data_IF_596214987534
#
_entry.id   IF_596214987534
#
_cell.length_a   1.000
_cell.length_b   1.000
_cell.length_c   1.000
_cell.angle_alpha   90.00
_cell.angle_beta   90.00
_cell.angle_gamma   90.00
#
_symmetry.space_group_name_H-M   'P 1'
#
loop_
_entity.id
_entity.type
_entity.pdbx_description
1 polymer ?
#
# COMPACT_ATOMS: atom_id res chain seq x y z
N UNK A 1 -29.29 18.94 -9.17
CA UNK A 1 -29.42 20.09 -9.87
C UNK A 1 -29.85 21.42 -8.95
N UNK A 2 -30.43 21.09 -8.05
CA UNK A 2 -30.94 22.17 -6.74
C UNK A 2 -29.77 22.94 -6.51
N UNK A 3 -28.35 22.69 -6.30
CA UNK A 3 -27.27 23.40 -5.81
C UNK A 3 -26.56 23.89 -7.53
N UNK A 4 -26.65 23.92 -8.88
CA UNK A 4 -26.42 23.80 -9.90
C UNK A 4 -27.06 25.16 -9.84
N UNK A 5 -28.38 25.20 -10.24
CA UNK A 5 -29.29 26.21 -10.26
C UNK A 5 -29.07 27.44 -9.50
N UNK A 6 -29.33 26.86 -7.93
CA UNK A 6 -28.47 28.05 -6.63
C UNK A 6 -27.82 29.11 -6.85
N UNK A 7 -26.96 28.34 -7.31
CA UNK A 7 -25.12 28.83 -7.67
C UNK A 7 -25.02 29.57 -9.22
N UNK A 8 -25.88 29.02 -9.98
CA UNK A 8 -26.14 29.68 -11.37
C UNK A 8 -24.92 29.15 -12.25
N UNK A 9 -24.99 27.46 -12.21
CA UNK A 9 -23.74 27.57 -12.77
C UNK A 9 -23.54 27.36 -14.20
N UNK A 10 -22.78 27.87 -15.21
CA UNK A 10 -22.52 28.44 -15.95
C UNK A 10 -21.87 27.91 -16.99
N UNK A 11 -21.09 26.97 -16.25
CA UNK A 11 -19.16 26.43 -16.98
C UNK A 11 -19.11 25.08 -16.33
N UNK A 12 -18.89 24.39 -17.10
CA UNK A 12 -17.91 22.94 -16.64
C UNK A 12 -16.94 23.24 -15.84
N UNK A 13 -15.82 24.41 -15.85
CA UNK A 13 -15.18 24.30 -14.76
C UNK A 13 -15.64 24.90 -13.44
N UNK A 14 -16.98 25.07 -13.16
CA UNK A 14 -17.44 25.80 -11.98
C UNK A 14 -18.13 24.12 -11.46
N UNK A 15 -17.98 22.79 -11.65
CA UNK A 15 -18.44 22.02 -11.34
C UNK A 15 -17.17 21.35 -10.95
N UNK A 16 -16.85 20.84 -9.55
CA UNK A 16 -15.87 20.01 -8.73
C UNK A 16 -15.36 19.17 -9.59
N UNK A 17 -14.28 19.43 -9.92
CA UNK A 17 -13.28 17.80 -10.18
C UNK A 17 -12.74 16.87 -9.18
N UNK A 18 -13.16 15.95 -9.29
CA UNK A 18 -12.34 14.82 -8.43
C UNK A 18 -11.86 13.47 -8.91
N UNK A 19 -10.94 13.40 -8.41
CA UNK A 19 -9.76 11.98 -9.46
C UNK A 19 -11.62 10.87 -8.77
N UNK A 20 -11.05 10.07 -10.37
CA UNK A 20 -11.96 9.12 -10.66
C UNK A 20 -13.51 9.53 -10.67
N UNK A 21 -14.36 10.12 -10.23
CA UNK A 21 -15.45 10.50 -10.84
C UNK A 21 -16.12 10.57 -12.00
N UNK A 22 -17.17 10.51 -11.68
CA UNK A 22 -18.48 10.06 -12.98
C UNK A 22 -18.02 11.58 -13.97
N UNK A 23 -18.27 12.84 -13.24
CA UNK A 23 -18.57 14.09 -13.73
C UNK A 23 -17.35 14.18 -15.02
N UNK A 24 -16.15 13.90 -14.28
CA UNK A 24 -14.88 14.22 -15.05
C UNK A 24 -14.70 13.30 -16.50
N UNK A 25 -15.20 12.19 -16.39
CA UNK A 25 -15.21 11.06 -17.50
C UNK A 25 -16.10 11.77 -18.79
N UNK A 26 -17.29 12.08 -18.43
CA UNK A 26 -18.28 12.60 -18.93
C UNK A 26 -18.12 13.34 -19.44
N UNK A 27 -17.44 14.69 -18.75
CA UNK A 27 -17.12 15.73 -19.87
C UNK A 27 -16.13 15.72 -20.36
N UNK A 28 -14.89 14.93 -20.40
CA UNK A 28 -13.93 14.08 -21.17
C UNK A 28 -14.19 13.99 -22.44
N UNK A 29 -15.26 12.95 -22.46
CA UNK A 29 -16.37 12.65 -23.22
C UNK A 29 -17.05 13.24 -23.96
N UNK A 30 -17.75 14.40 -23.96
CA UNK A 30 -18.28 14.92 -24.67
C UNK A 30 -17.46 16.17 -24.89
N UNK A 31 -16.21 16.64 -24.47
CA UNK A 31 -15.46 17.29 -24.97
C UNK A 31 -14.78 16.53 -26.45
N UNK A 32 -14.32 15.40 -26.54
CA UNK A 32 -14.04 14.11 -27.57
C UNK A 32 -14.83 14.67 -29.11
N UNK A 33 -16.06 14.27 -28.29
CA UNK A 33 -17.28 14.57 -29.22
C UNK A 33 -17.67 15.74 -29.75
N UNK A 34 -17.49 17.06 -29.05
CA UNK A 34 -17.54 18.41 -30.00
C UNK A 34 -16.33 18.90 -30.33
N UNK A 35 -15.26 18.14 -30.07
CA UNK A 35 -13.69 17.98 -31.48
C UNK A 35 -13.81 17.66 -32.70
N UNK A 36 -14.62 16.35 -32.41
CA UNK A 36 -14.70 15.64 -33.67
C UNK A 36 -15.81 16.12 -34.41
N UNK A 37 -17.03 16.49 -33.86
CA UNK A 37 -18.19 17.24 -34.78
C UNK A 37 -18.03 18.66 -35.57
N UNK A 38 -16.25 19.46 -34.89
CA UNK A 38 -16.01 20.37 -35.07
C UNK A 38 -14.88 19.76 -36.51
N UNK A 39 -13.68 18.77 -36.13
CA UNK A 39 -13.35 18.47 -37.27
C UNK A 39 -14.01 17.77 -38.78
N UNK A 40 -15.30 17.31 -38.56
CA UNK A 40 -16.25 16.81 -39.38
C UNK A 40 -16.53 18.32 -40.08
N UNK A 41 -16.33 18.95 -39.26
CA UNK A 41 -17.59 20.67 -40.21
C UNK A 41 -16.16 20.60 -41.14
N UNK A 42 -15.12 20.86 -40.20
CA UNK A 42 -13.80 21.80 -41.28
C UNK A 42 -13.31 20.68 -42.38
N UNK A 43 -13.95 19.51 -42.29
CA UNK A 43 -13.42 18.41 -43.14
C UNK A 43 -14.45 18.58 -44.58
N UNK A 44 -16.00 19.34 -44.28
CA UNK A 44 -16.88 19.41 -44.99
C UNK A 44 -17.04 20.65 -45.69
N UNK A 45 -16.48 21.18 -45.85
CA UNK A 45 -16.31 22.46 -46.02
C UNK A 45 -15.14 23.40 -46.94
N UNK A 46 -14.40 22.38 -47.27
CA UNK A 46 -13.42 22.39 -48.54
C UNK A 46 -13.50 21.28 -49.45
N UNK A 47 -14.14 21.98 -50.74
CA UNK A 47 -14.42 21.61 -51.87
C UNK A 47 -13.74 22.71 -53.02
N UNK A 48 -11.76 23.32 -52.65
CA UNK A 48 -11.67 23.77 -53.66
C UNK A 48 -11.18 23.15 -55.24
N UNK A 49 -11.93 23.27 -56.49
CA UNK A 49 -11.61 22.50 -57.57
C UNK A 49 -10.26 22.90 -58.50
N UNK A 50 -9.35 21.59 -58.72
CA UNK A 50 -8.39 21.69 -59.64
C UNK A 50 -8.71 20.28 -60.88
N UNK A 51 -9.25 20.96 -62.31
CA UNK A 51 -9.37 19.43 -63.53
C UNK A 51 -8.60 18.85 -63.44
N UNK A 52 -8.63 17.86 -64.02
CA UNK A 52 -7.89 17.30 -65.16
C UNK A 52 -8.34 15.38 -65.54
N UNK A 53 -9.47 15.94 -65.78
CA UNK A 53 -10.17 15.12 -67.36
C UNK A 53 -9.61 13.59 -67.55
N UNK A 54 -10.45 12.26 -67.38
CA UNK A 54 -10.11 11.38 -68.68
C UNK A 54 -11.78 10.83 -68.54
N UNK A 55 -12.42 10.10 -69.54
CA UNK A 55 -13.26 9.23 -69.90
C UNK A 55 -13.43 8.01 -69.78
N UNK A 56 -14.91 7.57 -70.18
CA UNK A 56 -15.33 6.09 -69.81
C UNK A 56 -15.25 4.83 -69.43
N UNK A 57 -16.10 4.09 -68.28
CA UNK A 57 -17.65 4.14 -69.44
C UNK A 57 -18.21 3.18 -68.14
N UNK A 58 -19.96 3.34 -68.03
CA UNK A 58 -20.69 1.57 -68.36
C UNK A 58 -20.56 0.70 -66.73
N UNK A 59 -21.14 0.66 -66.31
CA UNK A 59 -22.91 0.54 -66.19
C UNK A 59 -23.77 0.44 -64.79
N UNK A 60 -24.59 0.97 -64.17
CA UNK A 60 -26.02 0.49 -63.50
C UNK A 60 -25.35 -0.60 -62.41
N UNK A 61 -25.94 0.33 -61.19
CA UNK A 61 -27.14 -0.68 -60.37
C UNK A 61 -27.52 0.73 -59.28
N UNK A 62 -28.82 0.86 -59.71
CA UNK A 62 -29.88 1.62 -59.24
C UNK A 62 -30.21 0.82 -58.07
N UNK A 63 -30.00 1.98 -56.43
CA UNK A 63 -30.82 1.49 -55.40
C UNK A 63 -31.18 2.79 -54.26
N UNK A 64 -31.99 3.20 -54.59
CA UNK A 64 -33.59 3.83 -53.11
C UNK A 64 -32.50 4.69 -52.30
N UNK A 65 -32.17 6.07 -52.40
CA UNK A 65 -32.17 7.10 -51.13
C UNK A 65 -33.40 7.38 -50.61
N UNK A 66 -33.63 7.14 -49.11
CA UNK A 66 -34.73 6.90 -48.53
C UNK A 66 -34.16 8.33 -47.72
N UNK A 67 -34.98 9.59 -48.15
CA UNK A 67 -34.57 10.45 -47.06
C UNK A 67 -35.73 10.18 -45.96
N UNK A 68 -34.78 10.68 -44.62
CA UNK A 68 -35.23 9.98 -43.35
C UNK A 68 -35.27 11.55 -43.07
N UNK A 69 -36.44 11.93 -42.96
CA UNK A 69 -37.21 13.93 -42.37
C UNK A 69 -36.68 13.68 -40.93
N UNK A 70 -35.54 14.38 -40.59
CA UNK A 70 -35.38 15.25 -39.07
C UNK A 70 -36.37 16.10 -38.32
N UNK A 71 -37.60 15.64 -38.23
CA UNK A 71 -37.88 16.41 -37.43
C UNK A 71 -37.68 17.55 -36.34
N UNK A 72 -37.70 18.64 -36.79
CA UNK A 72 -37.28 19.99 -36.12
C UNK A 72 -38.57 19.71 -34.83
N UNK A 73 -38.48 19.07 -33.82
CA UNK A 73 -38.85 19.46 -32.83
C UNK A 73 -38.55 20.62 -31.85
N UNK A 74 -39.30 21.68 -32.40
CA UNK A 74 -39.32 23.43 -31.63
C UNK A 74 -39.26 23.28 -30.11
N UNK A 75 -38.66 23.06 -29.23
CA UNK A 75 -38.99 22.67 -28.26
C UNK A 75 -38.75 24.38 -27.55
N UNK A 76 -39.14 25.19 -27.36
CA UNK A 76 -39.21 26.88 -27.02
C UNK A 76 -37.99 26.30 -25.52
N UNK A 77 -36.87 26.69 -26.23
CA UNK A 77 -36.00 26.72 -25.38
C UNK A 77 -35.96 28.60 -24.64
N UNK A 78 -36.58 28.70 -23.46
CA UNK A 78 -35.75 29.93 -22.61
C UNK A 78 -33.70 29.97 -22.88
N UNK A 79 -33.44 30.54 -23.54
CA UNK A 79 -32.32 30.47 -23.89
C UNK A 79 -31.55 31.76 -22.78
N UNK A 80 -31.13 30.68 -21.49
CA UNK A 80 -29.96 31.66 -20.99
C UNK A 80 -28.71 31.66 -21.63
N UNK A 81 -28.49 32.83 -21.55
CA UNK A 81 -27.54 33.50 -22.78
C UNK A 81 -25.95 33.87 -21.99
N UNK A 82 -25.29 32.54 -21.44
CA UNK A 82 -23.96 32.68 -21.30
C UNK A 82 -23.57 30.50 -21.25
N UNK A 83 -24.45 30.13 -21.79
CA UNK A 83 -23.92 28.51 -21.19
C UNK A 83 -23.60 27.93 -22.54
N UNK A 84 -22.34 27.42 -22.57
CA UNK A 84 -21.22 26.95 -23.24
C UNK A 84 -21.24 25.39 -24.09
N UNK A 85 -21.46 25.55 -25.16
CA UNK A 85 -22.03 24.10 -25.77
C UNK A 85 -21.97 23.19 -25.49
N UNK A 86 -20.91 22.67 -24.62
CA UNK A 86 -20.33 21.58 -23.07
C UNK A 86 -21.20 21.77 -22.51
N UNK A 87 -21.65 22.61 -21.77
CA UNK A 87 -22.46 23.12 -20.09
C UNK A 87 -23.97 22.67 -21.08
N UNK A 88 -24.35 22.51 -21.57
CA UNK A 88 -25.68 22.43 -22.51
C UNK A 88 -25.63 21.17 -22.95
N UNK A 89 -24.92 20.03 -23.26
CA UNK A 89 -25.12 18.90 -23.59
C UNK A 89 -25.16 17.91 -22.18
N UNK A 90 -24.06 18.99 -21.39
CA UNK A 90 -23.87 18.44 -19.80
C UNK A 90 -25.15 18.46 -18.69
N UNK A 91 -25.94 19.76 -19.06
CA UNK A 91 -26.94 19.80 -18.15
C UNK A 91 -28.23 18.85 -18.31
N UNK A 92 -28.71 18.56 -19.30
CA UNK A 92 -29.49 16.92 -19.47
C UNK A 92 -28.64 16.00 -18.80
N UNK A 93 -27.55 15.89 -18.81
CA UNK A 93 -27.08 14.27 -18.05
C UNK A 93 -27.14 14.70 -16.84
N UNK A 94 -26.70 15.92 -15.97
CA UNK A 94 -26.67 16.39 -14.53
C UNK A 94 -28.59 15.91 -13.78
N UNK A 95 -29.35 16.21 -15.02
CA UNK A 95 -30.47 16.30 -14.57
C UNK A 95 -30.80 14.47 -14.41
N UNK A 96 -30.92 14.02 -15.36
CA UNK A 96 -30.80 12.85 -15.06
C UNK A 96 -30.32 11.90 -14.39
N UNK A 97 -29.34 12.22 -13.63
CA UNK A 97 -28.50 11.80 -12.49
C UNK A 97 -28.16 12.30 -11.54
N UNK A 98 -29.42 13.01 -10.97
CA UNK A 98 -29.41 14.12 -10.01
C UNK A 98 -29.91 13.78 -8.94
N UNK A 99 -30.24 12.13 -8.56
CA UNK A 99 -30.58 11.87 -7.65
C UNK A 99 -29.49 10.75 -6.98
N UNK A 100 -28.35 10.38 -7.98
CA UNK A 100 -27.22 10.05 -7.35
C UNK A 100 -26.43 10.56 -6.72
N UNK A 101 -25.65 11.83 -6.99
CA UNK A 101 -25.17 12.78 -6.60
C UNK A 101 -25.47 13.95 -5.64
N UNK A 102 -24.90 13.97 -4.10
CA UNK A 102 -25.53 14.73 -3.07
C UNK A 102 -24.37 16.04 -3.32
N UNK A 103 -24.73 16.87 -2.97
CA UNK A 103 -23.85 18.18 -2.87
C UNK A 103 -23.97 18.44 -0.96
N UNK A 104 -23.35 18.49 -0.13
CA UNK A 104 -23.36 18.47 0.87
C UNK A 104 -23.06 19.90 1.53
N UNK A 105 -23.84 21.05 1.81
CA UNK A 105 -23.29 22.22 2.32
C UNK A 105 -23.06 22.51 3.73
N UNK A 106 -22.03 21.61 4.28
CA UNK A 106 -21.56 22.16 5.76
C UNK A 106 -21.63 23.37 6.21
N UNK A 107 -20.88 24.50 5.51
CA UNK A 107 -20.87 25.80 6.11
C UNK A 107 -21.66 27.01 5.14
N UNK A 108 -22.49 28.09 5.68
CA UNK A 108 -22.52 28.91 4.58
C UNK A 108 -21.77 29.55 3.40
N UNK A 109 -22.05 29.84 2.53
CA UNK A 109 -20.96 30.37 1.94
C UNK A 109 -20.62 31.95 2.02
N UNK A 110 -21.58 32.44 2.91
CA UNK A 110 -21.26 33.92 3.22
C UNK A 110 -20.53 34.44 5.20
N UNK A 111 -20.34 32.85 5.06
CA UNK A 111 -18.82 33.23 6.37
C UNK A 111 -17.65 33.13 6.38
N UNK A 112 -16.65 34.03 6.77
CA UNK A 112 -15.34 33.60 6.78
C UNK A 112 -15.21 32.27 6.94
N UNK A 113 -13.94 31.58 6.37
CA UNK A 113 -13.50 30.25 6.51
C UNK A 113 -12.27 30.85 7.24
N UNK A 114 -12.27 30.21 8.37
CA UNK A 114 -10.96 30.17 9.11
C UNK A 114 -10.02 29.30 7.86
N UNK A 115 -8.67 29.28 8.12
CA UNK A 115 -7.43 28.48 7.49
C UNK A 115 -7.68 27.14 8.08
N UNK A 116 -8.01 26.12 6.88
CA UNK A 116 -8.20 24.48 7.63
C UNK A 116 -6.92 24.20 8.26
N UNK A 117 -6.58 24.05 9.08
CA UNK A 117 -5.37 23.47 9.92
C UNK A 117 -5.35 21.84 9.89
N UNK A 118 -5.47 20.73 9.35
CA UNK A 118 -5.20 19.39 10.13
C UNK A 118 -4.33 19.23 10.96
N UNK A 119 -4.31 18.69 11.97
CA UNK A 119 -3.85 18.35 13.18
C UNK A 119 -2.97 17.28 13.12
N UNK A 120 -4.14 16.42 12.00
CA UNK A 120 -3.37 15.14 11.76
C UNK A 120 -2.12 14.54 10.75
N UNK A 121 -1.30 13.98 11.59
CA UNK A 121 -0.08 13.44 10.65
C UNK A 121 -0.34 12.98 9.42
N UNK A 122 0.25 12.85 8.89
CA UNK A 122 0.32 12.28 7.14
C UNK A 122 0.65 10.64 8.17
N UNK A 123 -0.47 9.59 7.52
CA UNK A 123 0.08 8.26 7.80
C UNK A 123 -0.16 7.46 6.73
N UNK A 124 1.19 7.21 6.25
CA UNK A 124 2.05 6.77 4.62
C UNK A 124 1.57 5.46 5.77
N UNK A 125 0.90 4.49 4.61
CA UNK A 125 0.17 2.97 4.56
C UNK A 125 -0.11 2.60 3.00
N UNK A 126 1.09 1.75 2.51
CA UNK A 126 1.01 1.10 1.11
C UNK A 126 0.02 -0.17 0.65
N UNK A 127 -0.29 -0.33 2.08
CA UNK A 127 -1.49 -1.53 2.37
C UNK A 127 -2.67 -0.91 2.05
N UNK A 128 -2.86 0.37 2.93
CA UNK A 128 -3.93 1.02 2.63
C UNK A 128 -3.93 2.35 1.57
N UNK A 129 -3.33 2.81 0.92
CA UNK A 129 -3.47 3.76 0.18
C UNK A 129 -4.19 3.73 -0.95
N UNK A 130 -4.09 2.76 -1.79
CA UNK A 130 -5.81 2.50 -2.57
C UNK A 130 -6.76 1.21 -2.47
N UNK A 131 -7.54 1.42 -2.65
CA UNK A 131 -9.05 0.22 -2.67
C UNK A 131 -8.17 -1.03 -3.53
N UNK A 132 -7.65 -0.66 -4.25
CA UNK A 132 -7.48 -1.98 -5.00
C UNK A 132 -6.37 -2.48 -4.30
N UNK A 133 -5.23 -2.51 -3.81
CA UNK A 133 -3.79 -2.89 -2.84
C UNK A 133 -4.79 -3.40 -1.89
N UNK A 134 -5.13 -2.76 -1.07
CA UNK A 134 -6.00 -3.83 0.02
C UNK A 134 -6.81 -5.13 -0.58
N UNK A 135 -7.70 -5.01 -1.30
CA UNK A 135 -8.40 -6.23 -2.24
C UNK A 135 -7.51 -6.77 -2.77
N UNK A 136 -6.70 -6.70 -3.46
CA UNK A 136 -5.03 -7.64 -3.96
C UNK A 136 -4.97 -8.28 -2.65
N UNK A 137 -4.45 -7.60 -1.62
CA UNK A 137 -3.96 -8.08 -0.28
C UNK A 137 -5.08 -9.17 0.13
N UNK A 138 -6.11 -8.57 0.73
CA UNK A 138 -6.99 -9.93 0.65
C UNK A 138 -7.30 -11.54 -0.23
N UNK A 139 -7.30 -10.78 -1.85
CA UNK A 139 -7.71 -12.38 -2.19
C UNK A 139 -6.07 -13.21 -2.07
N UNK A 140 -5.15 -12.00 -2.38
CA UNK A 140 -3.61 -13.12 -2.35
C UNK A 140 -3.29 -13.92 -0.84
N UNK A 141 -4.19 -13.53 0.46
CA UNK A 141 -4.14 -13.82 1.85
C UNK A 141 -5.48 -14.63 1.91
N UNK A 142 -6.14 -14.72 0.50
CA UNK A 142 -7.93 -15.46 0.92
C UNK A 142 -8.45 -15.49 2.62
N UNK A 143 -8.45 -13.69 2.36
CA UNK A 143 -9.32 -13.20 3.11
C UNK A 143 -10.62 -12.77 2.90
N UNK A 144 -11.71 -13.16 3.57
CA UNK A 144 -13.13 -13.33 3.19
C UNK A 144 -13.74 -12.59 4.57
N UNK A 145 -14.85 -11.46 4.29
CA UNK A 145 -15.44 -11.21 4.82
C UNK A 145 -17.37 -11.36 4.95
N UNK A 146 -17.50 -13.13 4.35
CA UNK A 146 -18.31 -13.71 3.82
C UNK A 146 -19.32 -14.19 4.80
N UNK A 147 -18.46 -14.33 6.76
CA UNK A 147 -19.42 -14.73 7.76
C UNK A 147 -19.09 -13.26 8.71
N UNK A 148 -19.22 -13.47 10.41
CA UNK A 148 -18.71 -13.05 11.18
C UNK A 148 -17.43 -13.78 11.29
N UNK A 149 -17.36 -14.85 11.59
CA UNK A 149 -16.04 -16.06 11.96
C UNK A 149 -15.43 -15.52 10.69
N UNK A 150 -15.07 -15.39 9.73
CA UNK A 150 -14.32 -14.99 8.42
C UNK A 150 -13.60 -13.63 8.54
N UNK A 151 -14.77 -12.88 8.48
CA UNK A 151 -14.24 -11.36 9.38
C UNK A 151 -14.01 -10.88 10.21
N UNK A 152 -13.85 -11.89 11.36
CA UNK A 152 -13.47 -11.64 12.86
C UNK A 152 -11.55 -12.19 12.61
N UNK A 153 -11.74 -13.28 11.91
CA UNK A 153 -10.11 -13.92 11.23
C UNK A 153 -9.42 -12.63 10.65
N UNK A 154 -10.05 -12.34 9.23
CA UNK A 154 -9.51 -11.31 8.49
C UNK A 154 -9.14 -10.00 8.76
N UNK A 155 -9.84 -9.66 9.92
CA UNK A 155 -9.71 -7.83 10.55
C UNK A 155 -8.67 -8.50 11.20
N UNK A 156 -8.50 -9.70 12.12
CA UNK A 156 -7.31 -9.58 13.39
C UNK A 156 -6.20 -10.24 12.76
N UNK A 157 -5.72 -10.65 11.47
CA UNK A 157 -4.54 -10.35 10.57
C UNK A 157 -4.14 -9.44 9.35
N UNK A 158 -5.11 -8.22 9.32
CA UNK A 158 -5.36 -7.05 9.45
C UNK A 158 -4.35 -6.03 10.19
N UNK A 159 -5.00 -6.32 10.80
CA UNK A 159 -4.47 -5.66 12.30
C UNK A 159 -3.36 -5.63 12.28
N UNK A 160 -2.93 -7.40 12.80
CA UNK A 160 -1.43 -7.55 13.28
C UNK A 160 -0.44 -6.99 11.90
N UNK A 161 -1.18 -7.10 10.74
CA UNK A 161 -0.07 -6.98 9.43
C UNK A 161 0.00 -5.17 9.69
N UNK A 162 -0.98 -4.10 10.00
CA UNK A 162 -0.93 -2.97 9.84
C UNK A 162 -0.14 -2.82 11.20
N UNK A 163 -0.18 -3.20 12.19
CA UNK A 163 0.64 -3.04 13.80
C UNK A 163 1.73 -3.73 13.30
N UNK A 164 2.20 -4.70 12.79
CA UNK A 164 3.65 -5.23 12.42
C UNK A 164 4.62 -4.32 11.63
N UNK A 165 3.59 -3.93 10.02
CA UNK A 165 4.30 -2.62 8.98
C UNK A 165 4.87 -1.25 9.35
N UNK A 166 4.08 -0.90 10.72
CA UNK A 166 3.65 -0.10 11.37
C UNK A 166 4.86 -0.01 12.73
N UNK A 167 4.87 -1.12 13.22
CA UNK A 167 6.23 -1.45 13.90
C UNK A 167 7.73 -1.17 13.58
N UNK A 168 7.85 -1.10 12.28
CA UNK A 168 9.43 -0.71 11.60
C UNK A 168 9.80 1.03 11.94
N UNK A 169 8.39 1.47 12.35
CA UNK A 169 7.96 2.75 12.35
C UNK A 169 7.41 3.31 13.42
N UNK A 170 7.63 2.93 14.89
CA UNK A 170 6.97 2.84 16.05
C UNK A 170 8.00 2.42 17.62
N UNK A 171 9.00 2.68 18.07
CA UNK A 171 9.69 2.32 18.86
C UNK A 171 9.32 2.48 19.98
N UNK A 172 9.21 1.74 20.99
CA UNK A 172 9.14 2.00 22.16
C UNK A 172 10.69 2.73 23.33
N UNK A 173 10.50 3.93 23.46
CA UNK A 173 11.45 4.25 24.31
C UNK A 173 11.66 2.91 25.71
N UNK A 174 13.01 2.60 25.47
CA UNK A 174 13.79 1.53 26.78
C UNK A 174 13.51 1.98 27.98
N UNK A 175 13.35 3.87 28.53
CA UNK A 175 13.08 4.43 29.81
C UNK A 175 12.00 4.55 30.35
N UNK A 176 11.31 5.23 29.33
CA UNK A 176 10.15 5.80 29.65
C UNK A 176 8.90 4.93 28.95
N UNK A 177 8.99 3.96 28.67
CA UNK A 177 8.09 2.85 27.79
C UNK A 177 6.94 3.60 26.61
N UNK A 178 7.37 4.90 27.07
CA UNK A 178 6.42 5.77 25.78
C UNK A 178 6.82 5.48 24.52
N UNK A 179 6.09 5.55 23.39
CA UNK A 179 5.97 5.41 21.92
C UNK A 179 7.36 6.80 21.73
N UNK A 180 8.08 6.71 20.62
CA UNK A 180 9.13 7.71 20.22
C UNK A 180 8.52 8.10 18.94
N UNK A 181 8.42 9.54 18.92
CA UNK A 181 7.91 10.00 18.24
C UNK A 181 9.14 10.31 17.10
N UNK A 182 10.23 10.46 17.85
CA UNK A 182 11.78 10.85 17.16
C UNK A 182 12.38 9.88 17.81
N UNK A 183 12.99 8.75 17.59
CA UNK A 183 13.93 7.45 17.83
C UNK A 183 15.26 7.67 17.48
N UNK A 184 15.48 7.57 18.87
CA UNK A 184 16.90 7.40 18.96
C UNK A 184 17.83 5.77 19.21
N UNK A 185 17.93 5.83 18.11
CA UNK A 185 18.65 4.24 18.20
C UNK A 185 19.73 3.40 18.27
N UNK A 186 19.96 2.59 19.58
CA UNK A 186 21.55 1.99 19.00
C UNK A 186 21.81 1.16 18.39
N UNK A 187 22.79 1.22 17.62
CA UNK A 187 23.24 0.60 16.39
C UNK A 187 24.40 -0.79 16.91
N UNK A 188 24.24 -0.83 18.31
CA UNK A 188 25.07 -2.24 18.75
C UNK A 188 23.97 -3.07 19.56
N UNK A 189 23.20 -1.95 20.17
CA UNK A 189 22.40 -3.10 21.68
C UNK A 189 21.01 -3.23 20.66
N UNK A 190 20.57 -4.24 20.79
CA UNK A 190 19.08 -4.87 20.14
C UNK A 190 17.67 -4.22 20.74
N UNK A 191 17.17 -3.83 19.97
CA UNK A 191 15.86 -3.18 20.33
C UNK A 191 16.01 -1.84 21.11
N UNK A 192 17.17 -1.49 21.58
CA UNK A 192 17.24 -0.35 22.68
C UNK A 192 17.10 1.28 21.56
N UNK A 193 16.32 1.74 21.74
CA UNK A 193 15.61 3.16 21.67
C UNK A 193 15.33 4.23 22.64
N UNK A 194 15.78 5.06 22.61
CA UNK A 194 15.54 6.54 23.35
C UNK A 194 14.49 7.39 22.68
N UNK A 195 13.57 7.79 23.29
CA UNK A 195 12.95 9.08 22.77
C UNK A 195 13.97 10.11 23.09
N UNK A 196 13.77 11.35 22.40
CA UNK A 196 14.36 12.24 22.35
C UNK A 196 14.72 12.95 23.61
N UNK A 197 13.66 13.28 24.42
CA UNK A 197 13.93 13.00 26.04
C UNK A 197 14.67 12.44 26.69
N UNK A 198 14.62 11.08 26.43
CA UNK A 198 15.73 10.16 27.26
C UNK A 198 16.76 9.99 26.64
N UNK A 199 17.23 10.39 25.57
CA UNK A 199 18.14 10.63 24.64
C UNK A 199 19.41 11.63 25.67
N UNK A 200 18.28 12.97 26.06
CA UNK A 200 19.02 14.08 26.39
C UNK A 200 19.12 14.07 27.77
N UNK A 201 18.80 13.19 28.61
CA UNK A 201 19.36 12.89 30.11
C UNK A 201 20.80 11.64 30.29
N UNK A 202 21.51 12.39 31.67
CA UNK A 202 22.30 11.97 31.72
C UNK A 202 22.13 10.72 32.52
N UNK A 203 22.70 9.29 33.16
CA UNK A 203 24.02 9.06 32.03
C UNK A 203 23.77 8.52 30.68
N UNK A 204 24.20 9.01 30.32
CA UNK A 204 24.63 8.73 28.31
C UNK A 204 24.53 6.89 28.18
N UNK A 205 23.71 6.73 27.54
CA UNK A 205 24.01 5.14 26.93
C UNK A 205 25.76 4.76 26.53
N UNK A 206 25.95 4.08 26.93
CA UNK A 206 27.53 3.69 26.46
C UNK A 206 27.93 3.65 24.62
N UNK A 207 27.03 3.35 24.09
CA UNK A 207 26.88 2.94 22.63
C UNK A 207 26.58 4.52 21.74
N UNK A 208 27.12 4.48 20.42
CA UNK A 208 27.09 5.52 19.46
C UNK A 208 25.29 5.14 19.48
N UNK A 209 24.23 6.34 19.29
CA UNK A 209 23.16 6.16 19.29
C UNK A 209 22.96 6.96 17.94
N UNK A 210 22.46 6.55 16.91
CA UNK A 210 22.11 7.25 15.61
C UNK A 210 20.32 7.73 15.72
N UNK A 211 20.46 8.73 15.35
CA UNK A 211 19.03 9.56 15.29
C UNK A 211 18.19 9.04 14.16
N UNK A 212 17.23 7.99 14.40
CA UNK A 212 16.42 7.74 13.31
C UNK A 212 15.24 8.50 13.71
N UNK A 213 15.70 9.81 12.28
CA UNK A 213 14.03 10.31 11.98
C UNK A 213 13.19 9.60 11.53
N UNK A 214 11.99 9.19 11.40
CA UNK A 214 10.87 8.52 10.96
C UNK A 214 11.31 9.79 9.54
N UNK A 215 12.36 9.08 8.52
CA UNK A 215 12.94 10.39 7.44
C UNK A 215 11.48 10.87 6.03
N UNK A 216 11.06 11.84 6.26
CA UNK A 216 10.88 12.48 5.35
C UNK A 216 11.87 13.09 4.67
N UNK A 217 12.02 12.19 3.71
CA UNK A 217 12.99 12.49 2.71
C UNK A 217 12.38 11.64 1.36
N UNK A 218 11.72 12.59 0.08
CA UNK A 218 12.00 11.92 -1.01
C UNK A 218 13.11 11.60 -1.61
N UNK A 219 13.27 10.32 -2.19
CA UNK A 219 13.80 10.21 -2.99
C UNK A 219 13.86 8.62 -3.78
N UNK A 220 13.48 8.54 -5.19
CA UNK A 220 13.56 7.52 -6.21
C UNK A 220 13.15 6.04 -5.76
N UNK A 221 12.59 5.53 -6.90
CA UNK A 221 12.69 4.11 -7.17
C UNK A 221 14.27 3.80 -7.37
N UNK A 222 14.14 2.29 -6.31
CA UNK A 222 14.92 1.44 -7.03
C UNK A 222 14.58 0.18 -6.40
N UNK A 223 14.32 -0.61 -6.78
CA UNK A 223 13.95 -2.13 -6.82
C UNK A 223 14.81 -2.86 -6.20
N UNK A 224 14.05 -3.24 -4.50
CA UNK A 224 14.26 -4.86 -4.17
C UNK A 224 13.11 -5.35 -4.07
N UNK A 225 11.86 -5.79 -4.30
CA UNK A 225 11.36 -6.61 -4.20
C UNK A 225 11.56 -8.18 -3.65
N UNK A 226 12.19 -7.97 -1.82
CA UNK A 226 11.99 -9.27 -1.97
C UNK A 226 11.06 -9.32 -0.74
N UNK A 227 10.16 -10.42 -0.66
CA UNK A 227 8.76 -10.65 0.04
C UNK A 227 9.59 -10.38 1.67
N UNK A 228 8.12 -9.84 2.28
CA UNK A 228 8.83 -9.85 3.92
C UNK A 228 9.09 -11.03 4.30
N UNK A 229 8.77 -12.45 3.84
CA UNK A 229 9.11 -13.71 4.14
C UNK A 229 10.30 -14.06 3.55
N UNK A 230 11.37 -13.57 2.57
CA UNK A 230 12.49 -13.95 2.11
C UNK A 230 13.41 -13.42 3.54
N UNK A 231 12.64 -11.91 3.71
CA UNK A 231 13.37 -10.98 4.57
C UNK A 231 13.53 -11.64 5.81
N UNK A 232 12.94 -12.51 6.12
CA UNK A 232 12.65 -13.20 7.58
C UNK A 232 13.32 -14.48 7.46
N UNK A 233 13.43 -15.31 6.18
CA UNK A 233 13.93 -16.22 6.11
C UNK A 233 15.49 -15.89 6.01
N UNK A 234 16.09 -14.98 5.57
CA UNK A 234 17.39 -14.56 5.20
C UNK A 234 17.84 -14.12 7.03
N UNK A 235 17.17 -13.34 7.65
CA UNK A 235 17.82 -13.19 9.55
C UNK A 235 18.15 -14.00 10.06
N UNK A 236 16.88 -15.21 10.18
CA UNK A 236 17.13 -16.28 10.49
C UNK A 236 18.05 -17.08 9.76
N UNK A 237 18.22 -17.20 8.57
CA UNK A 237 19.77 -17.99 8.24
C UNK A 237 20.93 -17.26 9.01
N UNK A 238 20.86 -15.78 9.09
CA UNK A 238 22.19 -15.18 9.45
C UNK A 238 21.98 -15.89 11.25
N UNK A 239 21.13 -15.58 11.39
CA UNK A 239 21.00 -16.50 13.36
C UNK A 239 21.68 -17.51 13.37
N UNK A 240 21.12 -18.69 12.33
CA UNK A 240 21.94 -19.72 12.58
C UNK A 240 22.93 -19.76 12.37
N UNK A 241 23.99 -18.94 11.43
CA UNK A 241 25.29 -19.21 11.11
C UNK A 241 25.99 -18.37 11.99
N UNK A 242 25.61 -17.32 12.85
CA UNK A 242 26.14 -16.81 14.08
C UNK A 242 26.00 -17.73 15.00
N UNK A 243 25.16 -18.35 15.03
CA UNK A 243 25.44 -19.68 15.86
C UNK A 243 26.50 -20.65 15.97
N UNK A 244 26.11 -21.30 14.97
CA UNK A 244 27.43 -22.49 14.23
C UNK A 244 28.79 -21.77 14.27
N UNK A 245 29.00 -20.36 13.94
CA UNK A 245 30.37 -19.61 14.25
C UNK A 245 30.58 -19.87 15.91
N UNK A 246 29.55 -19.28 16.88
CA UNK A 246 29.85 -19.40 17.95
C UNK A 246 30.15 -20.69 18.57
N UNK A 247 29.59 -22.15 18.49
CA UNK A 247 30.00 -23.10 18.32
C UNK A 247 31.15 -23.56 18.22
N UNK A 248 31.45 -23.35 16.89
CA UNK A 248 32.56 -23.92 16.54
C UNK A 248 34.19 -22.87 16.86
N UNK A 249 33.88 -21.78 17.03
CA UNK A 249 35.01 -20.93 17.51
C UNK A 249 35.59 -20.53 18.75
N UNK A 250 36.70 -20.99 18.75
CA UNK A 250 37.80 -21.36 19.97
C UNK A 250 38.68 -19.88 19.65
N UNK A 251 38.50 -18.86 19.28
CA UNK A 251 39.17 -17.68 19.93
C UNK A 251 38.28 -17.10 20.87
N UNK A 252 39.07 -16.44 22.03
CA UNK A 252 39.13 -15.91 23.30
C UNK A 252 37.96 -14.46 22.88
N UNK A 253 38.99 -13.85 21.80
CA UNK A 253 38.98 -12.62 21.22
C UNK A 253 38.52 -12.45 20.24
N UNK A 254 37.44 -13.33 19.88
CA UNK A 254 37.13 -12.94 18.50
C UNK A 254 35.99 -11.72 18.16
N UNK A 255 36.62 -10.72 16.80
CA UNK A 255 35.79 -9.37 17.33
C UNK A 255 34.23 -9.71 16.41
N UNK A 256 34.13 -10.81 16.46
CA UNK A 256 32.63 -10.81 15.82
C UNK A 256 31.69 -10.65 17.34
N UNK A 257 30.43 -9.71 16.92
CA UNK A 257 29.79 -8.78 18.15
C UNK A 257 29.14 -10.18 18.74
N UNK A 258 28.40 -11.06 17.65
CA UNK A 258 27.09 -12.15 17.60
C UNK A 258 28.19 -13.31 18.36
N UNK A 259 29.22 -13.56 17.97
CA UNK A 259 29.92 -15.14 18.87
C UNK A 259 29.94 -14.67 20.28
N UNK A 260 30.33 -13.60 20.90
CA UNK A 260 30.28 -13.75 22.43
C UNK A 260 28.84 -13.90 22.90
N UNK A 261 28.17 -13.24 22.46
CA UNK A 261 26.48 -13.12 22.62
C UNK A 261 25.90 -14.48 22.03
N UNK A 262 26.31 -15.31 21.60
CA UNK A 262 25.85 -16.65 21.14
C UNK A 262 26.85 -17.83 22.09
N UNK A 263 27.71 -17.48 22.50
CA UNK A 263 28.78 -18.25 23.49
C UNK A 263 28.31 -18.43 24.80
N UNK A 264 27.68 -16.70 25.23
CA UNK A 264 26.83 -16.75 26.39
C UNK A 264 25.51 -17.48 26.81
N UNK A 265 24.84 -17.30 25.61
CA UNK A 265 23.58 -18.56 25.05
C UNK A 265 23.71 -19.99 25.01
N UNK A 266 25.15 -20.43 24.51
CA UNK A 266 24.82 -22.00 24.52
C UNK A 266 25.10 -22.28 25.70
N UNK A 267 26.42 -21.36 27.01
CA UNK A 267 26.75 -21.25 28.21
C UNK A 267 25.54 -21.84 29.08
N UNK A 268 24.55 -20.63 28.88
CA UNK A 268 23.02 -20.99 29.31
C UNK A 268 22.39 -21.90 29.19
N UNK A 269 22.50 -22.75 27.36
CA UNK A 269 21.76 -23.68 27.34
C UNK A 269 22.24 -25.15 28.56
N UNK A 270 23.80 -24.98 28.18
CA UNK A 270 24.33 -25.90 29.33
C UNK A 270 23.91 -26.05 30.84
N UNK A 271 24.07 -25.28 31.35
CA UNK A 271 23.53 -24.59 33.12
C UNK A 271 22.32 -24.67 33.46
N UNK A 272 21.32 -24.00 32.22
CA UNK A 272 19.83 -23.91 32.88
C UNK A 272 19.29 -25.47 33.11
N UNK A 273 18.38 -24.84 34.33
CA UNK A 273 18.03 -25.81 35.14
C UNK A 273 16.33 -25.78 35.15
N UNK A 274 16.05 -24.42 34.62
CA UNK A 274 14.65 -24.42 34.25
C UNK A 274 14.03 -25.30 33.01
N UNK A 275 12.82 -25.94 33.12
CA UNK A 275 12.06 -26.79 31.99
C UNK A 275 12.49 -26.25 30.87
N UNK A 276 12.89 -26.94 29.74
CA UNK A 276 13.41 -26.24 28.62
C UNK A 276 12.03 -25.41 27.58
N UNK A 277 11.04 -25.95 28.66
CA UNK A 277 9.53 -25.07 28.03
C UNK A 277 9.46 -24.00 28.78
N UNK A 278 9.89 -23.47 29.77
CA UNK A 278 9.66 -22.39 30.70
C UNK A 278 10.60 -21.12 30.40
N UNK A 279 11.89 -21.33 30.46
CA UNK A 279 13.30 -20.36 29.89
C UNK A 279 12.92 -19.70 28.80
N UNK A 280 12.61 -18.53 28.71
CA UNK A 280 12.49 -17.47 27.11
C UNK A 280 13.84 -17.69 26.72
N UNK A 281 15.02 -17.91 26.56
CA UNK A 281 16.47 -18.09 25.94
C UNK A 281 16.24 -19.71 25.54
N UNK A 282 16.02 -20.82 26.55
CA UNK A 282 15.84 -21.70 25.85
C UNK A 282 14.90 -22.07 24.99
N UNK A 283 14.23 -21.64 24.97
CA UNK A 283 12.91 -21.55 23.89
C UNK A 283 13.08 -20.91 22.96
N UNK A 284 13.94 -19.18 22.81
CA UNK A 284 14.46 -19.48 21.70
C UNK A 284 15.17 -20.67 20.76
N UNK A 285 16.60 -20.96 21.19
CA UNK A 285 17.45 -21.50 20.88
C UNK A 285 17.38 -22.90 20.75
N UNK A 286 15.73 -23.34 21.25
CA UNK A 286 15.17 -24.27 20.47
C UNK A 286 14.72 -24.38 19.11
N UNK A 287 14.23 -22.84 19.17
CA UNK A 287 13.37 -22.78 18.00
C UNK A 287 14.60 -22.48 16.53
N UNK A 288 15.32 -22.04 17.18
CA UNK A 288 16.89 -21.76 15.87
C UNK A 288 16.93 -23.10 15.81
N UNK A 289 17.57 -23.86 16.80
CA UNK A 289 18.06 -25.51 16.87
C UNK A 289 17.07 -26.56 15.77
N UNK A 290 15.67 -26.28 15.77
CA UNK A 290 14.98 -26.92 14.96
C UNK A 290 15.02 -26.44 13.75
N UNK A 291 15.04 -25.42 13.19
CA UNK A 291 15.31 -24.90 12.10
C UNK A 291 16.49 -25.83 11.10
N UNK A 292 17.38 -25.24 11.99
CA UNK A 292 18.97 -26.07 12.15
C UNK A 292 18.78 -27.28 11.69
N UNK A 293 18.37 -28.23 12.25
CA UNK A 293 17.99 -29.35 12.75
C UNK A 293 17.59 -30.28 11.08
N UNK A 294 16.76 -29.31 10.53
CA UNK A 294 16.00 -29.77 8.89
C UNK A 294 16.92 -30.35 8.02
N UNK A 295 17.97 -29.22 7.63
CA UNK A 295 18.49 -29.46 6.98
C UNK A 295 20.01 -30.07 7.19
N UNK A 296 20.26 -30.11 8.90
CA UNK A 296 21.59 -30.08 9.21
C UNK A 296 21.77 -32.07 9.25
N UNK A 297 23.20 -32.43 8.52
CA UNK A 297 23.47 -33.97 8.64
C UNK A 297 24.74 -34.71 9.48
N UNK A 298 24.86 -33.61 10.47
CA UNK A 298 26.26 -33.94 11.17
C UNK A 298 25.21 -34.81 12.35
N UNK A 299 26.15 -35.86 12.38
CA UNK A 299 25.37 -36.93 13.32
C UNK A 299 25.81 -36.14 15.04
N UNK A 300 27.52 -35.83 14.89
CA UNK A 300 27.37 -35.52 16.27
C UNK A 300 27.53 -33.09 16.51
N UNK A 301 26.52 -32.91 15.92
CA UNK A 301 26.17 -31.46 15.69
C UNK A 301 26.78 -31.24 17.37
N UNK A 302 27.39 -30.28 17.40
CA UNK A 302 27.41 -29.42 18.58
C UNK A 302 26.42 -28.32 18.94
N UNK A 303 25.48 -28.05 17.81
CA UNK A 303 24.47 -27.00 18.34
C UNK A 303 23.22 -27.43 19.28
N UNK A 304 23.32 -26.74 20.39
CA UNK A 304 22.50 -27.11 21.15
C UNK A 304 21.32 -27.50 21.06
N UNK A 305 20.69 -28.89 21.43
CA UNK A 305 19.54 -29.46 21.10
C UNK A 305 18.95 -29.99 19.76
N UNK A 306 20.24 -29.76 19.02
CA UNK A 306 20.02 -30.18 17.56
C UNK A 306 19.77 -31.81 17.13
N UNK A 307 20.83 -32.82 18.26
CA UNK A 307 20.67 -33.76 18.32
C UNK A 307 19.38 -34.33 18.26
N UNK A 308 18.85 -33.70 19.19
CA UNK A 308 17.24 -34.75 20.12
C UNK A 308 16.58 -34.08 19.50
N UNK A 309 16.54 -32.94 18.66
CA UNK A 309 15.40 -32.68 18.09
C UNK A 309 15.59 -32.95 16.29
N UNK A 310 16.45 -33.94 15.87
CA UNK A 310 16.73 -34.41 14.86
C UNK A 310 15.92 -35.90 15.39
N UNK A 311 16.19 -36.90 16.49
CA UNK A 311 15.19 -37.99 16.77
C UNK A 311 14.41 -37.63 16.38
N UNK A 312 13.15 -36.12 16.85
CA UNK A 312 12.60 -36.09 16.79
C UNK A 312 11.78 -35.87 16.10
N UNK A 313 12.16 -35.42 15.28
CA UNK A 313 11.62 -34.99 13.61
C UNK A 313 11.58 -36.48 12.90
N UNK A 314 12.90 -37.21 13.16
CA UNK A 314 12.74 -38.82 12.47
C UNK A 314 11.63 -39.56 12.98
N UNK A 315 11.03 -39.64 14.39
CA UNK A 315 9.94 -40.56 14.73
C UNK A 315 9.17 -39.87 14.28
N UNK A 316 8.71 -38.66 14.61
CA UNK A 316 7.60 -37.90 13.83
C UNK A 316 7.10 -38.55 12.35
N UNK A 317 8.35 -38.23 11.53
CA UNK A 317 7.95 -39.39 10.00
C UNK A 317 7.92 -40.51 10.01
N UNK A 318 8.65 -40.96 10.88
CA UNK A 318 7.79 -42.74 10.61
C UNK A 318 6.72 -43.15 11.06
N UNK A 319 6.59 -42.19 12.55
CA UNK A 319 4.86 -42.17 12.54
C UNK A 319 3.82 -41.79 11.88
N UNK A 320 4.20 -41.14 11.13
CA UNK A 320 3.40 -40.48 9.91
C UNK A 320 3.14 -41.62 8.45
N UNK A 321 3.84 -42.64 8.34
CA UNK A 321 3.95 -43.53 7.43
C UNK A 321 3.58 -44.94 7.88
N UNK A 322 3.43 -45.04 8.95
CA UNK A 322 2.10 -46.22 9.42
C UNK A 322 0.73 -45.71 9.97
#
# INVERSE_FOLDING_TARGET
MKDCLDNQVQSVLEIPYFQGDFWTNIIEQNIKELDQDNDDRIGAEDPTEISGKRKCANTDKKKNCKKSTTIQQTVAKEQIPHCTDLMLKIFPIIDKYKKEFFVIRLRNSMSPCPTVADTDILIKCDLMDTPEIFLKFCRDQYFEFSSLRRAKFSSMALLYKLHTTTKIYSYNCNICRQQCHICYHCTVCDDFNLCEKCYNIEPKHEHKIERSVPSVVDISHDESLASPQIQRRQAMQRCIEALLHAVNCRNATCLSPSCFRYKRVIQHTKECKGKNSQCNVCKQVIFLSWYHSKSCMEQNCQVPFCTNLKIKIQKQRTAKLQ
#
